data_IF_865352812585
#
_entry.id   IF_865352812585
#
_cell.length_a   1.000
_cell.length_b   1.000
_cell.length_c   1.000
_cell.angle_alpha   90.00
_cell.angle_beta   90.00
_cell.angle_gamma   90.00
#
_symmetry.space_group_name_H-M   'P 1'
#
loop_
_entity.id
_entity.type
_entity.pdbx_description
1 polymer ?
#
# COMPACT_ATOMS: atom_id res chain seq x y z
N UNK A 1 -37.42 22.57 -37.54
CA UNK A 1 -35.91 22.21 -37.43
C UNK A 1 -35.49 22.39 -35.71
N UNK A 2 -35.30 21.07 -35.63
CA UNK A 2 -35.26 20.95 -33.91
C UNK A 2 -33.45 20.33 -34.11
N UNK A 3 -32.60 21.39 -33.30
CA UNK A 3 -31.39 20.91 -33.45
C UNK A 3 -30.83 20.41 -32.08
N UNK A 4 -30.54 19.07 -32.41
CA UNK A 4 -30.07 18.18 -30.77
C UNK A 4 -28.34 18.43 -30.84
N UNK A 5 -28.36 19.46 -29.57
CA UNK A 5 -27.15 19.77 -28.92
C UNK A 5 -26.74 18.51 -28.31
N UNK A 6 -25.43 17.85 -29.32
CA UNK A 6 -25.46 16.64 -28.57
C UNK A 6 -24.06 16.73 -27.09
N UNK A 7 -24.39 17.02 -26.18
CA UNK A 7 -23.39 17.01 -25.09
C UNK A 7 -22.30 16.30 -24.94
N UNK A 8 -21.23 16.30 -25.49
CA UNK A 8 -20.21 15.23 -25.45
C UNK A 8 -19.41 15.31 -24.32
N UNK A 9 -19.92 14.90 -23.14
CA UNK A 9 -19.22 14.84 -21.95
C UNK A 9 -18.14 13.92 -22.11
N UNK A 10 -16.83 14.67 -22.34
CA UNK A 10 -15.56 14.24 -22.08
C UNK A 10 -15.41 13.45 -20.48
N UNK A 11 -15.08 12.25 -21.01
CA UNK A 11 -14.46 11.21 -19.74
C UNK A 11 -13.48 11.99 -19.09
N UNK A 12 -12.76 12.60 -18.33
CA UNK A 12 -11.56 12.83 -17.47
C UNK A 12 -10.87 11.86 -17.27
N UNK A 13 -10.61 11.07 -18.44
CA UNK A 13 -9.32 9.94 -17.78
C UNK A 13 -8.52 10.62 -16.84
N UNK A 14 -8.33 9.92 -15.96
CA UNK A 14 -7.10 9.91 -15.43
C UNK A 14 -5.73 10.40 -15.59
N UNK A 15 -5.22 10.80 -15.51
CA UNK A 15 -3.81 11.46 -16.12
C UNK A 15 -2.91 10.14 -15.94
N UNK A 16 -2.37 9.16 -16.69
CA UNK A 16 -1.67 8.50 -16.57
C UNK A 16 -0.14 8.56 -16.39
N UNK A 17 0.25 8.49 -14.72
CA UNK A 17 1.96 8.90 -14.44
C UNK A 17 2.40 7.33 -14.49
N UNK A 18 3.49 7.78 -14.46
CA UNK A 18 4.63 6.86 -15.06
C UNK A 18 5.83 6.57 -13.07
N UNK A 19 5.46 5.20 -12.85
CA UNK A 19 5.91 5.07 -11.64
C UNK A 19 6.80 3.82 -11.78
N UNK A 20 8.33 4.60 -11.53
CA UNK A 20 9.16 3.85 -11.29
C UNK A 20 10.00 3.50 -9.85
N UNK A 21 9.41 1.84 -9.62
CA UNK A 21 10.02 1.67 -8.07
C UNK A 21 11.41 1.89 -7.98
N UNK A 22 12.31 2.39 -8.98
CA UNK A 22 13.71 1.92 -8.84
C UNK A 22 14.67 3.35 -7.44
N UNK A 23 13.75 4.24 -7.36
CA UNK A 23 14.48 4.95 -6.58
C UNK A 23 13.80 4.59 -5.38
N UNK A 24 12.80 4.04 -5.26
CA UNK A 24 12.50 3.61 -3.78
C UNK A 24 12.92 2.52 -3.68
N UNK A 25 13.76 1.61 -4.52
CA UNK A 25 14.33 0.32 -4.56
C UNK A 25 16.23 0.49 -3.58
N UNK A 26 16.30 1.71 -4.44
CA UNK A 26 17.88 2.06 -4.12
C UNK A 26 17.85 3.33 -2.76
N UNK A 27 16.76 3.42 -2.50
CA UNK A 27 16.69 4.14 -1.07
C UNK A 27 16.84 2.91 -0.11
N UNK A 28 16.02 1.98 -0.43
CA UNK A 28 15.42 0.24 0.88
C UNK A 28 16.95 -0.34 0.69
N UNK A 29 17.74 0.07 -0.22
CA UNK A 29 19.20 -0.85 -0.30
C UNK A 29 20.15 -0.32 0.53
N UNK A 30 19.74 1.05 0.82
CA UNK A 30 20.99 1.92 1.98
C UNK A 30 20.50 1.61 3.25
N UNK A 31 19.31 0.78 3.79
CA UNK A 31 18.92 0.46 4.92
C UNK A 31 17.84 1.63 5.47
N UNK A 32 17.89 2.32 5.15
CA UNK A 32 17.05 3.47 5.67
C UNK A 32 15.52 3.20 5.51
N UNK A 33 14.86 1.82 5.73
CA UNK A 33 13.67 1.61 5.36
C UNK A 33 12.25 2.40 5.38
N UNK A 34 12.22 2.57 6.47
CA UNK A 34 11.24 3.93 6.52
C UNK A 34 11.02 5.08 6.43
N UNK A 35 12.23 5.60 5.84
CA UNK A 35 12.45 6.94 5.64
C UNK A 35 12.14 6.81 4.06
N UNK A 36 12.02 5.58 3.28
CA UNK A 36 12.12 5.46 2.03
C UNK A 36 10.67 5.68 1.48
N UNK A 37 9.57 5.55 2.30
CA UNK A 37 8.37 5.21 2.11
C UNK A 37 7.96 6.49 1.21
N UNK A 38 7.05 6.29 0.11
CA UNK A 38 6.64 7.73 -0.58
C UNK A 38 7.59 8.21 -1.31
N UNK A 39 9.16 7.67 -1.63
CA UNK A 39 10.39 8.09 -2.07
C UNK A 39 10.19 7.91 -4.15
N UNK A 40 9.35 6.80 -4.13
CA UNK A 40 8.92 6.48 -5.28
C UNK A 40 7.90 7.22 -6.15
N UNK A 41 6.82 7.81 -4.95
CA UNK A 41 5.69 8.40 -5.31
C UNK A 41 6.21 9.93 -5.69
N UNK A 42 6.89 10.34 -4.70
CA UNK A 42 7.75 11.76 -4.76
C UNK A 42 8.36 12.21 -6.01
N UNK A 43 9.33 11.23 -6.56
CA UNK A 43 9.94 10.75 -7.84
C UNK A 43 8.90 10.84 -9.00
N UNK A 44 8.05 10.45 -8.79
CA UNK A 44 6.93 10.27 -9.80
C UNK A 44 6.09 11.71 -9.95
N UNK A 45 5.88 12.00 -9.11
CA UNK A 45 5.47 13.29 -8.99
C UNK A 45 6.63 14.66 -9.56
N UNK A 46 7.67 14.21 -9.68
CA UNK A 46 8.67 15.20 -9.77
C UNK A 46 8.62 15.08 -11.01
N UNK A 47 8.75 14.15 -12.07
CA UNK A 47 8.32 14.11 -13.04
C UNK A 47 7.26 14.30 -14.01
N UNK A 48 6.47 15.15 -13.69
CA UNK A 48 4.92 15.36 -14.12
C UNK A 48 4.68 16.83 -13.70
N UNK A 49 3.59 17.58 -14.36
CA UNK A 49 3.40 18.82 -13.82
C UNK A 49 2.35 17.95 -12.51
N UNK A 50 2.88 19.56 -11.40
CA UNK A 50 2.77 18.99 -10.45
C UNK A 50 1.17 19.26 -10.19
N UNK A 51 0.02 18.79 -9.20
CA UNK A 51 -1.31 18.69 -9.57
C UNK A 51 -1.89 18.02 -8.57
N UNK A 52 -3.32 18.17 -8.01
CA UNK A 52 -3.60 17.00 -6.89
C UNK A 52 -3.74 15.69 -7.89
N UNK A 53 -4.42 15.99 -8.90
CA UNK A 53 -4.24 14.53 -9.61
C UNK A 53 -3.02 13.59 -10.07
N UNK A 54 -1.94 14.35 -10.24
CA UNK A 54 -0.61 14.02 -10.31
C UNK A 54 -0.17 12.90 -9.01
N UNK A 55 -0.37 13.95 -7.81
CA UNK A 55 0.27 13.44 -6.06
C UNK A 55 -0.75 11.92 -5.89
N UNK A 56 -2.36 12.36 -6.23
CA UNK A 56 -2.51 11.15 -5.69
C UNK A 56 -2.84 9.96 -6.66
N UNK A 57 -2.14 10.04 -8.16
CA UNK A 57 -1.78 9.31 -8.79
C UNK A 57 -0.53 8.34 -8.67
N UNK A 58 0.69 9.49 -8.08
CA UNK A 58 1.52 8.66 -7.85
C UNK A 58 1.87 8.07 -6.40
N UNK A 59 1.11 9.14 -5.47
CA UNK A 59 0.49 7.94 -4.30
C UNK A 59 -0.09 6.57 -4.57
N UNK A 60 -0.86 6.37 -5.09
CA UNK A 60 -2.11 5.25 -5.50
C UNK A 60 -0.75 4.52 -5.75
N UNK A 61 0.18 4.64 -7.48
CA UNK A 61 0.96 3.31 -7.63
C UNK A 61 1.65 3.35 -6.48
N UNK A 62 2.64 3.65 -5.73
CA UNK A 62 3.51 3.43 -4.93
C UNK A 62 2.59 2.33 -3.59
N UNK A 63 1.52 2.58 -3.34
CA UNK A 63 0.64 2.05 -2.57
C UNK A 63 0.12 0.38 -3.22
N UNK A 64 0.07 0.68 -4.82
CA UNK A 64 -0.07 -0.53 -5.41
C UNK A 64 1.37 -1.89 -5.34
N UNK A 65 2.26 -0.71 -5.32
CA UNK A 65 3.81 -1.50 -5.27
C UNK A 65 4.04 -2.49 -3.84
N UNK A 66 3.43 -1.43 -2.53
CA UNK A 66 3.80 -1.89 -1.05
C UNK A 66 2.46 -2.77 -1.05
N UNK A 67 1.51 -2.85 -1.92
CA UNK A 67 0.79 -3.93 -1.82
C UNK A 67 1.04 -5.37 -1.97
N UNK A 68 1.55 -5.18 -2.91
CA UNK A 68 2.07 -6.78 -3.36
C UNK A 68 2.73 -7.10 -2.65
N UNK A 69 3.86 -5.85 -2.24
CA UNK A 69 5.43 -6.69 -1.15
C UNK A 69 4.46 -7.42 -0.21
N UNK A 70 3.54 -6.78 0.58
CA UNK A 70 2.71 -7.32 1.31
C UNK A 70 2.12 -8.52 1.08
N UNK A 71 1.52 -8.96 0.29
CA UNK A 71 0.65 -10.20 -0.45
C UNK A 71 2.20 -11.24 -0.39
N UNK A 72 2.94 -10.72 -1.00
CA UNK A 72 3.80 -11.69 -0.95
C UNK A 72 4.57 -11.78 0.64
N UNK A 73 4.94 -11.28 1.10
CA UNK A 73 5.46 -11.33 2.58
C UNK A 73 4.17 -11.98 3.81
N UNK A 74 3.12 -11.67 3.38
CA UNK A 74 2.10 -12.50 4.28
C UNK A 74 1.87 -14.12 3.82
N UNK A 75 2.08 -14.28 2.69
CA UNK A 75 2.18 -15.61 2.14
C UNK A 75 3.11 -16.36 2.93
N UNK A 76 4.03 -16.00 2.66
CA UNK A 76 5.80 -16.78 3.12
C UNK A 76 5.82 -16.89 4.59
N UNK A 77 5.13 -15.51 5.02
CA UNK A 77 5.09 -15.62 6.79
C UNK A 77 3.84 -16.68 7.48
N UNK A 78 3.12 -16.63 6.55
CA UNK A 78 1.67 -17.81 6.52
C UNK A 78 2.22 -19.56 6.42
N UNK A 79 2.79 -19.57 5.54
CA UNK A 79 3.48 -21.03 5.11
C UNK A 79 4.74 -21.51 6.25
N UNK A 80 5.18 -20.30 6.56
CA UNK A 80 6.40 -20.83 7.70
C UNK A 80 5.54 -21.18 9.06
N UNK A 81 4.34 -20.54 9.40
CA UNK A 81 3.55 -20.47 10.37
C UNK A 81 2.83 -21.81 10.18
N UNK A 82 2.12 -22.26 9.12
CA UNK A 82 1.82 -23.29 9.12
C UNK A 82 2.68 -24.46 9.38
N UNK A 83 3.91 -24.66 8.99
CA UNK A 83 4.88 -25.48 8.83
C UNK A 83 5.39 -25.52 10.35
N UNK A 84 5.80 -24.39 11.04
CA UNK A 84 6.41 -24.46 12.81
C UNK A 84 4.93 -25.20 13.34
N UNK A 85 3.80 -24.77 13.26
CA UNK A 85 2.53 -25.48 13.85
C UNK A 85 2.66 -27.37 13.34
N UNK A 86 3.14 -27.84 12.33
CA UNK A 86 2.83 -28.80 12.20
C UNK A 86 3.90 -29.50 12.87
N UNK A 87 5.35 -28.95 13.13
CA UNK A 87 6.10 -29.73 13.83
C UNK A 87 5.93 -29.84 15.35
N UNK A 88 5.32 -28.50 16.08
CA UNK A 88 5.17 -28.17 17.49
C UNK A 88 3.86 -29.12 17.96
N UNK A 89 3.12 -29.46 17.07
CA UNK A 89 1.76 -30.38 17.76
C UNK A 89 2.22 -31.75 18.01
N UNK A 90 3.87 -32.02 17.78
CA UNK A 90 4.19 -33.24 18.66
C UNK A 90 4.76 -33.17 19.85
N UNK A 91 5.15 -32.06 20.35
CA UNK A 91 5.59 -31.56 21.69
C UNK A 91 4.72 -30.89 22.69
N UNK A 92 3.76 -30.34 22.97
CA UNK A 92 3.31 -29.61 23.64
C UNK A 92 1.45 -30.37 22.91
N UNK A 93 0.90 -30.73 23.87
CA UNK A 93 -0.79 -30.75 23.35
C UNK A 93 -1.42 -29.58 22.97
N UNK A 94 -0.98 -28.87 23.52
CA UNK A 94 -1.83 -27.17 23.13
C UNK A 94 -1.02 -25.95 22.88
N UNK A 95 -0.14 -26.09 21.54
CA UNK A 95 1.05 -25.12 21.54
C UNK A 95 -0.12 -23.75 20.78
N UNK A 96 0.41 -22.68 21.27
CA UNK A 96 -0.10 -21.50 20.57
C UNK A 96 0.29 -21.70 18.64
N UNK A 97 -1.00 -21.79 18.54
CA UNK A 97 -1.14 -21.84 16.47
C UNK A 97 -0.44 -20.37 15.91
N UNK A 98 0.85 -20.53 15.51
CA UNK A 98 1.35 -19.34 14.84
C UNK A 98 0.28 -18.67 13.71
N UNK A 99 -0.11 -19.77 12.47
CA UNK A 99 -0.64 -19.17 11.59
C UNK A 99 -2.44 -18.83 12.06
N UNK A 100 -2.58 -19.29 12.60
CA UNK A 100 -3.90 -18.75 13.00
C UNK A 100 -3.43 -17.49 13.96
N UNK A 101 -3.17 -17.29 14.76
CA UNK A 101 -2.72 -16.00 15.46
C UNK A 101 -2.20 -14.72 14.44
N UNK A 102 -1.36 -15.10 12.74
CA UNK A 102 -1.08 -14.31 11.84
C UNK A 102 -2.20 -14.03 11.11
N UNK A 103 -3.31 -14.91 10.60
CA UNK A 103 -4.82 -14.66 9.93
C UNK A 103 -5.36 -13.36 10.61
N UNK A 104 -5.60 -13.64 12.26
CA UNK A 104 -6.48 -12.99 12.73
C UNK A 104 -5.81 -11.59 13.04
N UNK A 105 -4.51 -11.51 13.16
CA UNK A 105 -3.37 -10.56 13.32
C UNK A 105 -3.74 -9.49 11.57
N UNK A 106 -3.67 -10.11 10.70
CA UNK A 106 -3.96 -9.49 9.73
C UNK A 106 -4.86 -9.14 9.04
N UNK A 107 -6.18 -10.02 9.43
CA UNK A 107 -7.22 -9.40 9.27
C UNK A 107 -7.58 -7.96 9.88
N UNK A 108 -7.41 -8.15 11.36
CA UNK A 108 -7.48 -7.13 12.47
C UNK A 108 -6.71 -5.68 12.12
N UNK A 109 -5.15 -6.18 11.49
CA UNK A 109 -4.66 -4.82 10.89
C UNK A 109 -5.35 -4.40 9.00
N UNK A 110 -5.56 -5.15 8.21
CA UNK A 110 -6.14 -4.62 6.95
C UNK A 110 -7.69 -3.42 7.94
N UNK A 111 -8.36 -3.88 8.95
CA UNK A 111 -9.43 -3.33 9.43
C UNK A 111 -9.48 -1.50 9.65
N UNK A 112 -8.19 -1.81 10.58
CA UNK A 112 -7.83 -0.98 11.17
C UNK A 112 -6.98 0.17 9.95
N UNK A 113 -6.12 -0.24 9.32
CA UNK A 113 -5.89 0.29 8.16
C UNK A 113 -7.30 1.11 7.42
N UNK A 114 -7.92 0.46 7.30
CA UNK A 114 -9.03 0.77 6.34
C UNK A 114 -9.83 2.00 7.10
N UNK A 115 -10.24 1.86 8.53
CA UNK A 115 -10.78 2.75 9.43
C UNK A 115 -9.93 3.71 9.03
N UNK A 116 -8.44 3.98 9.65
CA UNK A 116 -7.57 5.16 9.89
C UNK A 116 -7.25 5.54 8.62
N UNK A 117 -7.09 5.15 7.50
CA UNK A 117 -7.16 5.79 6.13
C UNK A 117 -8.26 6.48 6.29
N UNK A 118 -9.56 6.24 6.09
CA UNK A 118 -10.91 6.41 5.83
C UNK A 118 -11.20 7.78 6.86
N UNK A 119 -10.59 7.89 8.15
CA UNK A 119 -10.59 8.96 9.00
C UNK A 119 -9.90 9.99 8.34
N UNK A 120 -8.17 9.49 8.16
CA UNK A 120 -7.32 10.52 7.32
C UNK A 120 -8.30 11.15 6.19
N UNK A 121 -8.80 10.41 5.31
CA UNK A 121 -9.99 10.93 4.20
C UNK A 121 -10.66 12.07 5.04
N UNK A 122 -11.25 11.87 5.52
CA UNK A 122 -12.27 12.80 6.14
C UNK A 122 -11.90 14.20 7.29
N UNK A 123 -10.94 14.01 7.27
CA UNK A 123 -10.01 15.20 7.92
C UNK A 123 -10.06 16.38 6.72
N UNK A 124 -9.34 15.70 5.57
CA UNK A 124 -9.32 16.30 4.27
C UNK A 124 -10.47 16.71 3.77
N UNK A 125 -11.70 16.55 4.29
CA UNK A 125 -13.33 16.95 3.71
C UNK A 125 -13.49 18.44 3.31
N UNK A 126 -14.13 18.36 2.04
CA UNK A 126 -14.01 19.96 1.56
C UNK A 126 -12.74 20.35 0.56
N UNK A 127 -11.77 20.25 0.28
CA UNK A 127 -10.74 20.22 -0.49
C UNK A 127 -10.04 19.26 -1.38
N UNK A 128 -9.19 19.48 -2.68
CA UNK A 128 -9.21 18.45 -3.52
C UNK A 128 -7.97 17.34 -3.30
N UNK A 129 -6.99 17.73 -1.50
CA UNK A 129 -6.50 16.68 -1.52
C UNK A 129 -6.48 15.30 -1.02
N UNK A 130 -8.09 15.29 -0.80
CA UNK A 130 -8.73 13.85 -0.23
C UNK A 130 -8.11 12.89 -0.43
N UNK A 131 -8.00 12.72 -1.65
CA UNK A 131 -7.47 11.60 -2.22
C UNK A 131 -5.95 11.38 -2.39
N UNK A 132 -5.12 12.47 -2.04
CA UNK A 132 -3.93 12.21 -2.11
C UNK A 132 -3.19 12.11 -0.33
N UNK A 133 -4.46 12.18 0.94
CA UNK A 133 -3.99 12.05 1.86
C UNK A 133 -4.15 10.48 2.13
N UNK A 134 -5.53 10.29 1.84
CA UNK A 134 -6.18 8.66 1.91
C UNK A 134 -4.84 7.77 1.14
N UNK A 135 -4.37 7.82 0.34
CA UNK A 135 -3.46 7.13 -0.66
C UNK A 135 -2.16 7.51 0.22
N UNK A 136 -1.99 8.39 0.50
CA UNK A 136 -0.55 8.36 1.70
C UNK A 136 -0.52 7.57 2.56
N UNK A 137 -1.67 7.69 3.53
CA UNK A 137 -1.87 6.55 4.41
C UNK A 137 -2.44 5.67 4.62
N UNK A 138 -2.48 5.23 2.99
CA UNK A 138 -2.72 3.78 2.83
C UNK A 138 -1.06 3.42 2.08
N UNK A 139 -0.11 3.96 1.91
CA UNK A 139 0.86 3.68 1.12
C UNK A 139 1.80 3.77 2.74
N UNK A 140 2.09 4.46 3.99
CA UNK A 140 2.51 4.64 4.69
C UNK A 140 2.50 3.08 5.92
N UNK A 141 0.84 2.76 5.89
CA UNK A 141 0.53 1.63 7.14
C UNK A 141 1.03 0.52 5.97
N UNK A 142 0.47 0.35 4.87
CA UNK A 142 0.94 -1.11 4.16
C UNK A 142 2.49 -1.12 4.03
N UNK A 143 3.00 -0.58 3.78
CA UNK A 143 5.01 -0.38 3.46
C UNK A 143 5.06 -0.74 4.80
N UNK A 144 4.65 -0.02 6.19
CA UNK A 144 5.24 -0.44 7.24
C UNK A 144 4.64 -1.98 7.96
N UNK A 145 3.85 -2.34 7.70
CA UNK A 145 3.27 -3.33 7.57
C UNK A 145 3.98 -4.72 7.03
N UNK A 146 4.11 -4.64 5.78
CA UNK A 146 5.08 -5.01 4.62
C UNK A 146 6.56 -5.69 5.23
N UNK A 147 7.17 -4.62 5.77
CA UNK A 147 8.58 -4.47 6.25
C UNK A 147 8.48 -5.24 7.55
N UNK A 148 7.34 -4.98 8.91
CA UNK A 148 7.33 -5.62 9.54
C UNK A 148 7.28 -6.98 9.37
N UNK A 149 6.68 -7.79 8.80
CA UNK A 149 6.40 -9.06 7.86
C UNK A 149 7.94 -9.84 7.75
N UNK A 150 8.44 -9.43 6.62
CA UNK A 150 9.30 -9.41 6.15
C UNK A 150 10.43 -8.42 5.81
N UNK A 151 11.62 -8.01 6.18
CA UNK A 151 12.37 -7.05 6.41
C UNK A 151 12.87 -6.93 5.62
N UNK A 152 13.13 -7.56 4.22
CA UNK A 152 13.77 -7.41 3.04
C UNK A 152 12.78 -7.72 1.81
N UNK A 153 11.56 -7.83 2.09
CA UNK A 153 10.85 -7.97 1.13
C UNK A 153 10.96 -7.65 -0.53
N UNK A 154 11.75 -6.36 -1.00
CA UNK A 154 12.48 -5.50 -1.49
C UNK A 154 13.28 -6.30 -2.57
N UNK A 155 13.72 -6.82 -2.35
CA UNK A 155 15.29 -7.74 -2.57
C UNK A 155 14.85 -8.76 -3.47
N UNK A 156 13.84 -9.15 -4.36
CA UNK A 156 13.18 -9.96 -4.89
C UNK A 156 12.61 -9.63 -6.42
#
# INVERSE_FOLDING_TARGET
MLCLLALWGGAATAEEVVFDPAVLIECLDQGAQHVCIGAGAEECVRRHLPSTPVNQACGREEYLYWQRLLDRAYARRLAHGQSVDDMTEFADPQPPRRAEALEAAHAAWQEFRALQCAHVEAEWWGGTGRGSAYFRCLMELTAGYALFLQPDIWQE
#
